data_IF_982470172166
#
_entry.id   IF_982470172166
#
_cell.length_a   1.000
_cell.length_b   1.000
_cell.length_c   1.000
_cell.angle_alpha   90.00
_cell.angle_beta   90.00
_cell.angle_gamma   90.00
#
_symmetry.space_group_name_H-M   'P 1'
#
loop_
_entity.id
_entity.type
_entity.pdbx_description
1 polymer ?
#
# COMPACT_ATOMS: atom_id res chain seq x y z
N UNK A 1 -11.15 -17.53 1.72
CA UNK A 1 -11.86 -16.45 0.12
C UNK A 1 -12.69 -17.37 -1.56
N UNK A 2 -13.19 -17.38 -1.69
CA UNK A 2 -13.74 -17.77 -3.03
C UNK A 2 -13.14 -17.26 -4.20
N UNK A 3 -13.33 -17.87 -5.14
CA UNK A 3 -12.37 -16.99 -6.80
C UNK A 3 -13.34 -15.92 -7.16
N UNK A 4 -14.13 -16.19 -6.63
CA UNK A 4 -14.91 -14.78 -7.07
C UNK A 4 -14.87 -13.41 -6.10
N UNK A 5 -14.46 -13.89 -5.21
CA UNK A 5 -14.05 -12.53 -4.20
C UNK A 5 -12.81 -12.25 -4.52
N UNK A 6 -12.17 -13.13 -4.83
CA UNK A 6 -10.92 -12.81 -4.73
C UNK A 6 -10.41 -12.02 -6.49
N UNK A 7 -11.12 -12.45 -7.12
CA UNK A 7 -11.16 -11.27 -8.52
C UNK A 7 -12.38 -10.16 -8.05
N UNK A 8 -12.94 -9.86 -7.55
CA UNK A 8 -13.61 -8.49 -7.22
C UNK A 8 -12.49 -7.69 -6.44
N UNK A 9 -11.91 -8.45 -5.55
CA UNK A 9 -10.96 -7.43 -4.70
C UNK A 9 -9.85 -6.86 -5.96
N UNK A 10 -9.57 -7.77 -6.76
CA UNK A 10 -8.13 -7.67 -7.65
C UNK A 10 -8.65 -6.74 -8.75
N UNK A 11 -9.93 -6.99 -9.23
CA UNK A 11 -10.68 -5.30 -9.89
C UNK A 11 -10.78 -4.35 -9.04
N UNK A 12 -10.93 -4.20 -7.60
CA UNK A 12 -11.22 -3.46 -7.07
C UNK A 12 -9.82 -2.53 -6.73
N UNK A 13 -8.25 -3.24 -6.78
CA UNK A 13 -7.68 -2.59 -6.70
C UNK A 13 -6.90 -2.01 -8.17
N UNK A 14 -7.32 -2.98 -8.86
CA UNK A 14 -6.77 -2.85 -10.15
C UNK A 14 -7.15 -0.87 -10.40
N UNK A 15 -9.14 -0.59 -10.40
CA UNK A 15 -9.57 0.30 -10.47
C UNK A 15 -8.88 1.66 -9.44
N UNK A 16 -8.77 1.13 -8.22
CA UNK A 16 -8.10 2.32 -7.09
C UNK A 16 -6.55 3.02 -7.90
N UNK A 17 -5.81 2.02 -8.49
CA UNK A 17 -4.70 2.04 -8.97
C UNK A 17 -4.65 2.74 -10.23
N UNK A 18 -5.10 3.14 -10.94
CA UNK A 18 -5.46 3.28 -12.24
C UNK A 18 -5.03 4.41 -12.84
N UNK A 19 -4.35 5.05 -14.10
CA UNK A 19 -4.17 6.41 -14.19
C UNK A 19 -5.16 6.77 -14.04
N UNK A 20 -5.12 8.03 -14.02
CA UNK A 20 -5.68 9.25 -13.47
C UNK A 20 -6.49 9.46 -11.77
N UNK A 21 -6.27 8.45 -10.94
CA UNK A 21 -6.92 7.94 -9.80
C UNK A 21 -5.82 8.71 -8.47
N UNK A 22 -6.61 9.64 -7.75
CA UNK A 22 -5.73 10.23 -6.84
C UNK A 22 -4.64 9.55 -6.04
N UNK A 23 -4.87 8.24 -5.61
CA UNK A 23 -3.41 7.13 -5.07
C UNK A 23 -2.59 7.18 -6.46
N UNK A 24 -2.60 6.66 -7.77
CA UNK A 24 -1.58 6.72 -8.86
C UNK A 24 -0.87 7.88 -8.94
N UNK A 25 -1.54 9.07 -8.82
CA UNK A 25 -0.82 10.40 -9.08
C UNK A 25 0.39 10.21 -8.05
N UNK A 26 0.11 9.89 -6.41
CA UNK A 26 0.52 10.16 -5.64
C UNK A 26 1.93 8.94 -5.63
N UNK A 27 1.27 7.71 -6.76
CA UNK A 27 2.60 6.85 -6.80
C UNK A 27 3.49 7.13 -7.73
N UNK A 28 2.91 7.69 -8.36
CA UNK A 28 4.22 8.42 -9.83
C UNK A 28 5.10 9.60 -9.26
N UNK A 29 4.23 10.52 -7.99
CA UNK A 29 5.20 11.52 -7.12
C UNK A 29 6.19 10.70 -6.63
N UNK A 30 5.83 9.41 -5.85
CA UNK A 30 6.90 9.29 -5.05
C UNK A 30 8.27 8.32 -5.79
N UNK A 31 7.99 7.55 -7.08
CA UNK A 31 8.50 7.18 -8.05
C UNK A 31 9.45 8.35 -8.81
N UNK A 32 9.45 9.32 -8.85
CA UNK A 32 9.47 10.66 -9.52
C UNK A 32 10.58 11.06 -8.37
N UNK A 33 10.06 11.13 -6.86
CA UNK A 33 10.59 11.54 -6.03
C UNK A 33 12.12 10.79 -5.51
N UNK A 34 12.37 9.43 -6.23
CA UNK A 34 13.33 8.16 -5.81
C UNK A 34 13.09 7.82 -4.57
N UNK A 35 11.49 7.28 -3.69
CA UNK A 35 11.34 7.34 -2.67
C UNK A 35 10.69 5.72 -2.65
N UNK A 36 10.82 5.06 -1.50
CA UNK A 36 10.09 3.96 -1.38
C UNK A 36 8.70 4.15 -0.68
N UNK A 37 7.89 3.17 -0.18
CA UNK A 37 6.86 3.59 0.22
C UNK A 37 6.12 2.06 0.41
N UNK A 38 5.24 2.14 1.93
CA UNK A 38 4.81 1.11 2.12
C UNK A 38 3.03 1.66 2.65
N UNK A 39 2.14 1.24 1.96
CA UNK A 39 0.87 1.56 1.86
C UNK A 39 -0.41 0.40 1.86
N UNK A 40 -0.84 0.79 2.92
CA UNK A 40 -2.35 -0.33 3.24
C UNK A 40 -3.62 0.56 3.47
N UNK A 41 -4.15 0.20 2.25
CA UNK A 41 -5.57 0.68 2.32
C UNK A 41 -6.84 -0.23 2.16
N UNK A 42 -7.94 0.15 3.19
CA UNK A 42 -8.87 -0.66 3.86
C UNK A 42 -8.59 -1.27 5.11
N UNK A 43 -9.52 -1.99 5.72
CA UNK A 43 -9.49 -2.64 6.88
C UNK A 43 -8.55 -2.39 7.90
N UNK A 44 -8.75 -0.95 7.81
CA UNK A 44 -8.08 -0.45 9.42
C UNK A 44 -7.42 -0.70 10.58
N UNK A 45 -9.06 -1.51 10.98
CA UNK A 45 -8.84 -2.21 11.96
C UNK A 45 -7.82 -3.66 12.16
N UNK A 46 -7.94 -4.40 11.36
CA UNK A 46 -7.07 -5.45 11.60
C UNK A 46 -5.47 -5.00 10.89
N UNK A 47 -4.90 -4.03 10.40
CA UNK A 47 -4.23 -3.19 10.16
C UNK A 47 -3.17 -2.89 11.35
N UNK A 48 -3.97 -1.84 11.84
CA UNK A 48 -3.76 -1.42 13.10
C UNK A 48 -3.67 -2.31 14.03
N UNK A 49 -3.92 -3.32 14.04
CA UNK A 49 -3.62 -4.65 15.26
C UNK A 49 -2.45 -5.41 14.68
N UNK A 50 -2.32 -5.43 13.71
CA UNK A 50 -0.62 -5.82 13.12
C UNK A 50 0.14 -5.34 13.11
N UNK A 51 0.48 -3.76 14.02
CA UNK A 51 1.74 -3.19 14.31
C UNK A 51 1.56 -2.10 15.17
N UNK A 52 2.56 -0.95 15.68
CA UNK A 52 2.66 -0.19 16.67
C UNK A 52 3.25 1.08 16.15
N UNK A 53 3.28 2.03 16.74
CA UNK A 53 4.13 3.20 16.91
C UNK A 53 3.05 4.37 15.78
N UNK A 54 3.81 5.05 15.47
CA UNK A 54 3.90 6.07 14.43
C UNK A 54 2.91 7.28 14.54
N UNK A 55 2.24 7.94 13.94
CA UNK A 55 1.63 9.13 14.03
C UNK A 55 0.63 8.91 13.63
N UNK A 56 -0.53 9.35 14.83
CA UNK A 56 -1.64 9.47 14.85
C UNK A 56 -2.93 10.39 13.43
N UNK A 57 -3.34 10.53 12.58
CA UNK A 57 -2.96 11.45 12.09
C UNK A 57 -4.88 11.94 11.74
N UNK A 58 -5.04 11.10 10.78
CA UNK A 58 -7.25 11.08 10.98
C UNK A 58 -7.30 12.90 10.07
N UNK A 59 -6.20 12.97 8.87
CA UNK A 59 -6.25 13.97 7.95
C UNK A 59 -7.05 13.36 6.60
N UNK A 60 -7.65 14.46 6.11
CA UNK A 60 -7.86 14.20 4.73
C UNK A 60 -7.25 13.55 3.59
N UNK A 61 -7.21 12.75 2.95
CA UNK A 61 -6.73 12.01 2.02
C UNK A 61 -6.50 13.01 1.09
N UNK A 62 -4.70 13.39 0.48
CA UNK A 62 -4.35 13.95 -1.01
C UNK A 62 -3.27 13.40 -1.40
N UNK A 63 -3.03 13.34 -2.63
CA UNK A 63 -1.81 12.69 -3.38
C UNK A 63 -0.90 13.54 -2.69
N UNK A 64 -0.79 14.56 -2.86
CA UNK A 64 0.16 15.37 -2.39
C UNK A 64 0.92 15.17 -1.00
N UNK A 65 -0.82 14.90 0.12
CA UNK A 65 -0.33 14.33 1.80
C UNK A 65 0.41 13.03 1.64
N UNK A 66 0.47 12.16 0.68
CA UNK A 66 0.67 11.15 0.74
C UNK A 66 2.12 10.64 0.55
N UNK A 67 2.21 11.68 -0.72
CA UNK A 67 3.72 11.52 -1.40
C UNK A 67 4.72 12.41 -0.04
N UNK A 68 4.10 13.59 0.79
CA UNK A 68 5.05 13.94 1.64
C UNK A 68 5.19 13.39 2.70
N UNK A 69 4.15 12.35 3.25
CA UNK A 69 4.03 11.56 4.40
C UNK A 69 5.13 9.99 4.21
N UNK A 70 5.23 9.89 2.98
CA UNK A 70 6.02 8.36 2.24
C UNK A 70 7.79 8.69 2.28
N UNK A 71 7.90 9.94 2.37
CA UNK A 71 9.31 10.43 3.47
C UNK A 71 9.68 10.02 4.19
N UNK A 72 8.55 9.31 5.28
CA UNK A 72 9.36 8.91 6.55
C UNK A 72 9.62 7.60 6.12
N UNK A 73 9.82 6.91 7.15
CA UNK A 73 10.20 5.15 7.60
C UNK A 73 8.62 5.12 7.55
N UNK A 74 8.41 3.15 7.37
CA UNK A 74 7.29 2.78 8.20
C UNK A 74 6.02 2.88 7.06
N UNK A 75 5.06 2.57 7.56
CA UNK A 75 3.51 2.15 6.40
C UNK A 75 2.58 3.49 6.73
N UNK A 76 1.88 3.76 5.72
CA UNK A 76 0.89 4.88 6.30
C UNK A 76 -0.35 4.32 6.13
N UNK A 77 -1.30 4.31 6.80
CA UNK A 77 -2.50 3.73 6.80
C UNK A 77 -3.73 4.24 6.00
N UNK A 78 -4.15 4.24 5.06
CA UNK A 78 -5.78 4.94 4.18
C UNK A 78 -6.96 4.22 4.86
N UNK A 79 -7.51 4.97 5.15
CA UNK A 79 -9.25 3.89 5.10
C UNK A 79 -9.73 3.44 3.43
N UNK A 80 -10.54 2.68 3.33
CA UNK A 80 -10.75 1.92 2.12
C UNK A 80 -11.40 3.11 1.23
N UNK A 81 -12.54 3.92 1.48
CA UNK A 81 -12.96 4.60 0.71
C UNK A 81 -11.77 6.02 0.27
N UNK A 82 -10.63 6.15 0.67
CA UNK A 82 -9.63 6.93 0.24
C UNK A 82 -10.10 8.83 0.26
N UNK A 83 -10.52 8.29 1.60
CA UNK A 83 -11.07 9.89 2.56
C UNK A 83 -9.86 10.61 3.11
N UNK A 84 -9.84 9.55 4.00
CA UNK A 84 -8.64 9.65 5.25
C UNK A 84 -7.60 9.24 4.96
N UNK A 85 -6.25 9.65 5.84
CA UNK A 85 -4.54 9.06 6.19
C UNK A 85 -4.85 8.93 7.64
N UNK A 86 -4.75 8.11 8.03
CA UNK A 86 -5.10 7.50 9.63
C UNK A 86 -3.45 7.39 10.47
N UNK A 87 -2.55 7.04 9.89
CA UNK A 87 -1.31 6.62 10.61
C UNK A 87 -0.17 6.75 9.28
N UNK A 88 0.99 7.34 9.69
CA UNK A 88 2.13 7.37 9.15
C UNK A 88 3.48 6.71 9.78
N UNK A 89 4.46 6.69 9.45
CA UNK A 89 5.62 5.97 10.05
C UNK A 89 4.99 4.96 11.03
N UNK A 90 3.75 4.06 10.58
CA UNK A 90 3.30 3.01 11.58
C UNK A 90 4.52 1.53 11.00
N UNK A 91 4.80 1.07 12.12
CA UNK A 91 5.50 0.24 12.17
C UNK A 91 4.98 -1.30 12.13
N UNK A 92 4.65 -1.94 11.45
CA UNK A 92 3.89 -3.26 10.71
C UNK A 92 5.03 -4.30 11.08
N UNK A 93 4.08 -5.26 11.65
CA UNK A 93 4.55 -6.62 12.11
C UNK A 93 3.69 -7.22 11.98
N UNK A 94 3.79 -8.28 10.46
CA UNK A 94 2.60 -9.44 10.35
C UNK A 94 3.78 -10.17 10.85
N UNK A 95 2.68 -11.24 10.83
CA UNK A 95 3.52 -12.79 11.27
C UNK A 95 4.18 -13.14 10.47
N UNK A 96 5.68 -13.51 10.77
CA UNK A 96 6.94 -13.51 9.66
C UNK A 96 6.80 -15.49 9.47
N UNK A 97 5.45 -16.24 10.30
CA UNK A 97 5.74 -17.10 9.49
C UNK A 97 4.61 -17.49 7.97
N UNK A 98 4.25 -16.57 8.15
CA UNK A 98 3.26 -16.25 6.37
C UNK A 98 4.15 -16.59 5.43
N UNK A 99 4.16 -17.33 4.55
CA UNK A 99 5.54 -17.59 3.17
C UNK A 99 4.65 -16.51 2.67
N UNK A 100 6.13 -16.07 1.72
CA UNK A 100 6.11 -15.05 1.13
C UNK A 100 7.24 -15.46 0.00
N UNK A 101 7.15 -15.34 -1.46
CA UNK A 101 8.27 -15.40 -2.43
C UNK A 101 9.21 -14.50 -2.60
N UNK A 102 8.57 -12.84 -2.26
CA UNK A 102 8.91 -11.62 -2.11
C UNK A 102 10.53 -11.65 -1.27
N UNK A 103 11.75 -11.07 -2.23
CA UNK A 103 12.62 -10.84 -1.30
C UNK A 103 12.85 -9.46 -0.56
N UNK A 104 12.66 -8.89 -0.58
CA UNK A 104 12.68 -7.19 -0.30
C UNK A 104 11.90 -7.34 0.89
N UNK A 105 12.21 -6.39 1.61
CA UNK A 105 11.76 -5.84 3.06
C UNK A 105 10.62 -5.98 2.99
N UNK A 106 9.97 -4.73 1.99
CA UNK A 106 9.03 -4.12 2.12
C UNK A 106 7.69 -4.69 1.62
N UNK A 107 8.30 -5.80 0.53
CA UNK A 107 7.88 -6.58 -0.53
C UNK A 107 7.02 -7.61 0.42
N UNK A 108 8.48 -8.32 1.27
CA UNK A 108 7.68 -8.99 2.13
C UNK A 108 6.42 -9.08 3.24
N UNK A 109 6.95 -7.31 3.78
CA UNK A 109 5.62 -7.26 4.55
C UNK A 109 4.39 -6.88 3.87
N UNK A 110 4.35 -6.73 3.17
CA UNK A 110 3.30 -6.15 2.26
C UNK A 110 2.18 -6.90 2.12
N UNK A 111 3.06 -8.44 1.41
CA UNK A 111 2.82 -9.86 0.62
C UNK A 111 1.98 -9.97 1.59
N UNK A 112 2.91 -10.28 3.03
CA UNK A 112 2.21 -10.78 4.40
C UNK A 112 0.92 -10.18 4.78
N UNK A 113 1.06 -8.76 5.14
CA UNK A 113 -0.42 -7.96 5.27
C UNK A 113 -1.38 -8.18 4.58
N UNK A 114 -1.27 -8.44 3.12
CA UNK A 114 -2.57 -8.84 2.18
C UNK A 114 -2.93 -10.15 2.54
N UNK A 115 -2.10 -10.75 3.37
CA UNK A 115 -2.94 -12.36 3.91
C UNK A 115 -3.23 -12.08 4.92
N UNK A 116 -2.84 -11.36 6.04
CA UNK A 116 -3.28 -11.48 6.88
C UNK A 116 -4.62 -10.59 7.39
N UNK A 117 -4.72 -9.60 6.57
CA UNK A 117 -6.06 -8.58 6.32
C UNK A 117 -6.29 -8.78 5.00
N UNK A 118 -7.64 -8.06 4.97
CA UNK A 118 -8.21 -8.10 3.94
C UNK A 118 -8.01 -6.54 2.84
N UNK A 119 -6.77 -5.57 3.59
CA UNK A 119 -6.55 -4.39 3.04
C UNK A 119 -5.35 -4.51 1.48
N UNK A 120 -5.99 -3.89 0.61
CA UNK A 120 -5.06 -3.79 -0.22
C UNK A 120 -3.89 -2.91 0.28
N UNK A 121 -2.34 -3.15 -0.50
CA UNK A 121 -1.42 -3.24 0.49
C UNK A 121 -0.29 -3.08 -0.60
N UNK A 122 0.33 -1.60 -0.99
CA UNK A 122 0.90 -0.96 -2.24
C UNK A 122 2.20 -0.73 -1.77
N UNK A 123 3.60 -1.68 -2.19
CA UNK A 123 4.88 -1.52 -1.63
C UNK A 123 5.60 -0.78 -3.12
N UNK A 124 6.41 0.38 -2.58
CA UNK A 124 7.10 1.16 -3.91
C UNK A 124 8.69 1.10 -3.32
N UNK A 125 9.46 0.44 -4.32
CA UNK A 125 10.96 0.08 -4.03
C UNK A 125 10.96 1.37 -4.74
N UNK A 126 12.35 2.06 -4.24
CA UNK A 126 12.74 3.08 -4.58
C UNK A 126 13.96 2.99 -5.59
N UNK A 127 14.70 1.91 -4.99
CA UNK A 127 15.35 1.16 -5.90
C UNK A 127 15.82 1.07 -7.33
N UNK A 128 14.61 0.42 -7.66
CA UNK A 128 14.01 -0.25 -8.63
C UNK A 128 13.16 0.01 -9.50
N UNK A 129 12.55 1.28 -8.71
CA UNK A 129 11.22 1.91 -9.87
C UNK A 129 9.95 1.49 -9.61
N UNK A 130 9.62 0.39 -8.99
CA UNK A 130 8.94 -0.76 -9.15
C UNK A 130 7.73 -0.42 -7.73
N UNK A 131 6.49 -1.10 -8.30
CA UNK A 131 5.36 -0.68 -7.65
C UNK A 131 4.44 -1.97 -7.52
N UNK A 132 4.50 -2.43 -6.60
CA UNK A 132 3.32 -4.05 -6.34
C UNK A 132 2.53 -3.54 -5.35
N UNK A 133 0.76 -4.28 -5.78
CA UNK A 133 -0.20 -4.31 -5.09
C UNK A 133 -0.39 -5.58 -5.03
N UNK A 134 -0.30 -5.80 -4.05
CA UNK A 134 -0.72 -6.99 -2.75
C UNK A 134 -2.14 -7.43 -2.56
N UNK A 135 -3.23 -8.22 -3.01
CA UNK A 135 -4.58 -8.43 -2.84
C UNK A 135 -4.47 -9.81 -2.26
N UNK A 136 -4.86 -10.77 -0.81
CA UNK A 136 -5.13 -11.77 0.00
C UNK A 136 -3.94 -12.60 -1.18
N UNK A 137 -2.51 -12.07 -0.73
CA UNK A 137 -1.57 -12.85 -1.04
C UNK A 137 -1.15 -12.65 -3.26
N UNK A 138 -2.21 -12.39 -3.73
CA UNK A 138 -1.92 -12.30 -5.22
C UNK A 138 -1.61 -11.00 -5.00
N UNK A 139 -0.51 -10.48 -6.15
CA UNK A 139 0.22 -9.13 -7.23
C UNK A 139 -0.19 -8.84 -8.15
N UNK A 140 0.24 -7.92 -8.48
CA UNK A 140 0.68 -7.17 -9.65
C UNK A 140 1.58 -6.16 -9.65
N UNK A 141 2.02 -5.85 -10.88
CA UNK A 141 3.12 -4.55 -10.71
C UNK A 141 2.17 -3.83 -11.64
N UNK A 142 2.70 -2.10 -11.31
CA UNK A 142 2.09 -1.16 -12.01
C UNK A 142 3.27 -0.43 -12.71
N UNK A 143 3.24 -0.68 -14.13
CA UNK A 143 3.86 0.15 -14.92
C UNK A 143 4.12 1.82 -14.51
N UNK A 144 5.41 2.78 -14.56
CA UNK A 144 5.22 3.51 -14.41
C UNK A 144 4.63 4.96 -15.64
N UNK A 145 3.97 5.57 -14.84
CA UNK A 145 3.12 6.24 -15.78
C UNK A 145 3.95 6.90 -17.17
N UNK A 146 3.30 6.96 -18.59
CA UNK A 146 4.37 7.78 -19.49
C UNK A 146 4.84 9.35 -19.09
N UNK A 147 5.57 9.76 -19.66
CA UNK A 147 5.98 11.06 -19.52
C UNK A 147 5.16 11.96 -20.02
N UNK A 148 4.47 12.74 -20.15
CA UNK A 148 3.42 13.69 -20.98
C UNK A 148 4.46 14.40 -21.66
#
# INVERSE_FOLDING_TARGET
MDKNELQKRMEQAIRLTAPGQPIRTALDMIIAGHLGALICVGDTENVLAAGNDGFPLNISFTSNRLFELSKMDGAIVIDGDLTQILRANFHLNPDPSLATSETGMRHRTAARMSVLTDAIVISVSARRAVVNVYVHGKSYEIQPSPPS
#
